data_IF_933082649732
#
_entry.id   IF_933082649732
#
_cell.length_a   1.000
_cell.length_b   1.000
_cell.length_c   1.000
_cell.angle_alpha   90.00
_cell.angle_beta   90.00
_cell.angle_gamma   90.00
#
_symmetry.space_group_name_H-M   'P 1'
#
loop_
_entity.id
_entity.type
_entity.pdbx_description
1 polymer ?
#
# COMPACT_ATOMS: atom_id res chain seq x y z
N UNK A 1 -10.36 -17.26 -12.46
CA UNK A 1 -9.56 -17.11 -12.87
C UNK A 1 -8.38 -15.69 -12.41
N UNK A 2 -7.27 -15.54 -13.25
CA UNK A 2 -6.57 -13.93 -12.68
C UNK A 2 -7.08 -12.79 -13.45
N UNK A 3 -7.70 -11.71 -12.63
CA UNK A 3 -8.03 -10.40 -13.22
C UNK A 3 -6.79 -9.39 -13.80
N UNK A 4 -6.26 -10.42 -14.95
CA UNK A 4 -4.71 -9.26 -15.10
C UNK A 4 -5.10 -7.63 -15.59
N UNK A 5 -6.40 -7.29 -16.12
CA UNK A 5 -6.07 -5.80 -16.01
C UNK A 5 -6.39 -5.38 -14.90
N UNK A 6 -6.53 -5.82 -13.60
CA UNK A 6 -6.62 -5.21 -12.04
C UNK A 6 -4.73 -5.01 -12.14
N UNK A 7 -4.23 -5.51 -12.46
CA UNK A 7 -2.17 -5.12 -12.38
C UNK A 7 -1.70 -4.12 -12.30
N UNK A 8 -1.25 -3.27 -11.38
CA UNK A 8 -0.35 -2.40 -11.64
C UNK A 8 1.17 -2.58 -11.24
N UNK A 9 1.85 -1.80 -11.84
CA UNK A 9 3.07 -1.49 -11.21
C UNK A 9 3.49 -0.21 -11.63
N UNK A 10 4.02 -0.02 -10.48
CA UNK A 10 4.88 1.66 -9.68
C UNK A 10 6.16 1.60 -9.40
N UNK A 11 6.24 2.52 -10.18
CA UNK A 11 7.86 2.61 -10.64
C UNK A 11 8.19 3.76 -9.20
N UNK A 12 8.99 3.55 -8.20
CA UNK A 12 9.15 4.39 -6.50
C UNK A 12 10.09 5.32 -7.32
N UNK A 13 9.67 6.51 -6.97
CA UNK A 13 11.00 7.73 -6.61
C UNK A 13 12.41 7.53 -6.58
N UNK A 14 13.13 7.97 -7.17
CA UNK A 14 14.69 8.10 -6.58
C UNK A 14 14.85 8.59 -5.66
N UNK A 15 13.75 9.68 -4.86
CA UNK A 15 13.74 10.15 -3.79
C UNK A 15 13.39 9.30 -2.63
N UNK A 16 13.20 8.35 -2.68
CA UNK A 16 13.10 7.21 -1.58
C UNK A 16 14.53 7.05 -1.77
N UNK A 17 15.39 6.80 -0.81
CA UNK A 17 16.89 6.34 -0.10
C UNK A 17 16.54 4.94 -0.83
N UNK A 18 17.98 3.84 -1.77
CA UNK A 18 18.54 3.15 -1.74
C UNK A 18 18.25 2.26 -0.81
N UNK A 19 17.26 1.12 -0.54
CA UNK A 19 17.17 0.35 0.64
C UNK A 19 16.00 1.37 1.72
N UNK A 20 15.30 1.66 1.40
CA UNK A 20 13.80 2.01 2.16
C UNK A 20 12.68 1.80 1.41
N UNK A 21 12.61 0.54 1.73
CA UNK A 21 11.28 -0.51 1.10
C UNK A 21 10.58 0.12 1.82
N UNK A 22 10.15 0.53 3.14
CA UNK A 22 9.28 1.02 4.00
C UNK A 22 8.49 2.68 2.84
N UNK A 23 9.33 3.15 2.91
CA UNK A 23 8.78 4.67 1.86
C UNK A 23 8.31 4.34 0.50
N UNK A 24 8.82 3.16 -0.08
CA UNK A 24 8.33 2.96 -1.42
C UNK A 24 6.90 2.01 -0.85
N UNK A 25 6.64 1.08 0.10
CA UNK A 25 5.34 0.72 0.37
C UNK A 25 4.47 1.86 0.24
N UNK A 26 4.67 3.01 0.76
CA UNK A 26 3.86 3.86 1.72
C UNK A 26 3.24 5.16 0.15
N UNK A 27 4.34 5.17 -0.61
CA UNK A 27 4.24 5.63 -1.85
C UNK A 27 3.67 4.77 -2.56
N UNK A 28 3.24 3.37 -2.90
CA UNK A 28 2.37 2.50 -3.70
C UNK A 28 1.44 2.91 -3.11
N UNK A 29 1.08 2.15 -1.71
CA UNK A 29 -0.53 2.42 -0.99
C UNK A 29 -1.14 3.85 -0.87
N UNK A 30 -0.19 4.77 -0.86
CA UNK A 30 -1.03 6.45 -1.12
C UNK A 30 -1.77 6.80 -2.83
N UNK A 31 -0.72 6.21 -3.73
CA UNK A 31 -0.51 6.11 -5.58
C UNK A 31 -2.09 5.50 -5.55
N UNK A 32 -2.25 3.97 -4.91
CA UNK A 32 -3.18 3.25 -5.28
C UNK A 32 -4.72 3.53 -4.78
N UNK A 33 -4.15 3.91 -3.45
CA UNK A 33 -5.74 4.28 -3.12
C UNK A 33 -6.52 5.47 -2.28
N UNK A 34 -5.41 7.06 -2.29
CA UNK A 34 -5.78 7.59 -2.21
C UNK A 34 -5.72 8.61 -3.54
N UNK A 35 -4.74 8.26 -4.61
CA UNK A 35 -4.72 9.23 -5.90
C UNK A 35 -5.31 8.71 -6.69
N UNK A 36 -5.32 7.58 -7.13
CA UNK A 36 -6.02 6.52 -7.88
C UNK A 36 -7.46 6.61 -8.10
N UNK A 37 -8.88 7.61 -8.32
CA UNK A 37 -9.83 8.13 -8.32
C UNK A 37 -10.77 6.18 -8.77
N UNK A 38 -9.88 5.67 -9.84
CA UNK A 38 -10.64 4.21 -10.42
C UNK A 38 -9.99 3.15 -9.52
N UNK A 39 -9.27 3.64 -8.39
CA UNK A 39 -9.41 2.07 -7.97
C UNK A 39 -10.39 2.09 -6.51
N UNK A 40 -11.09 0.68 -6.87
CA UNK A 40 -11.86 0.02 -5.72
C UNK A 40 -11.32 -0.90 -4.84
N UNK A 41 -11.47 -0.04 -3.64
CA UNK A 41 -11.17 -1.07 -2.25
C UNK A 41 -11.44 -2.37 -2.57
N UNK A 42 -10.50 -3.12 -2.22
CA UNK A 42 -10.64 -4.56 -1.92
C UNK A 42 -11.77 -5.31 -0.89
N UNK A 43 -11.80 -6.34 -1.07
CA UNK A 43 -12.28 -6.75 0.60
C UNK A 43 -11.28 -6.96 1.07
N UNK A 44 -10.43 -8.02 0.38
CA UNK A 44 -9.01 -8.42 1.09
C UNK A 44 -7.79 -8.11 0.56
N UNK A 45 -7.05 -7.45 1.01
CA UNK A 45 -5.54 -6.67 0.68
C UNK A 45 -4.72 -7.36 1.20
N UNK A 46 -3.53 -8.29 0.72
CA UNK A 46 -2.97 -8.96 1.14
C UNK A 46 -1.32 -8.48 0.99
N UNK A 47 -0.52 -8.34 2.18
CA UNK A 47 0.56 -7.49 2.42
C UNK A 47 1.52 -9.12 2.57
N UNK A 48 2.43 -9.29 1.58
CA UNK A 48 3.92 -10.54 1.68
C UNK A 48 4.71 -9.78 2.05
N UNK A 49 4.80 -9.55 3.58
CA UNK A 49 5.74 -9.15 4.45
C UNK A 49 5.82 -9.14 5.74
N UNK A 50 7.39 -9.36 6.39
CA UNK A 50 7.08 -9.38 7.51
C UNK A 50 6.75 -8.46 8.56
N UNK A 51 7.02 -8.64 10.06
CA UNK A 51 6.85 -7.36 11.27
C UNK A 51 7.26 -6.02 10.85
N UNK A 52 8.26 -5.82 10.10
CA UNK A 52 9.13 -4.74 9.51
C UNK A 52 7.35 -4.12 9.15
N UNK A 53 6.82 -4.52 7.95
CA UNK A 53 6.41 -3.13 6.98
C UNK A 53 4.64 -3.30 8.35
N UNK A 54 4.59 -3.82 9.28
CA UNK A 54 3.16 -3.27 10.49
C UNK A 54 3.35 -1.80 10.29
N UNK A 55 4.73 -1.95 11.27
CA UNK A 55 5.07 -0.37 11.95
C UNK A 55 4.66 0.95 10.37
N UNK A 56 5.31 0.83 9.11
CA UNK A 56 4.84 1.46 8.54
C UNK A 56 3.65 2.17 8.19
N UNK A 57 2.38 0.71 7.97
CA UNK A 57 1.11 0.95 7.37
C UNK A 57 0.59 1.43 9.12
N UNK A 58 1.08 1.67 9.93
CA UNK A 58 1.03 2.47 11.25
C UNK A 58 0.88 3.75 11.21
N UNK A 59 2.45 3.97 10.51
CA UNK A 59 2.90 5.44 10.49
C UNK A 59 2.12 6.14 9.81
N UNK A 60 1.42 5.29 8.32
CA UNK A 60 0.65 5.94 7.41
C UNK A 60 -0.85 5.93 7.83
N UNK A 61 -1.43 5.29 8.92
CA UNK A 61 -2.69 5.54 9.47
C UNK A 61 -2.99 6.96 10.37
N UNK A 62 -1.59 7.24 11.06
CA UNK A 62 -1.32 8.65 11.76
C UNK A 62 -1.18 9.51 10.96
N UNK A 63 -0.79 9.44 9.71
CA UNK A 63 -0.72 10.92 8.69
C UNK A 63 -2.10 10.94 8.21
N UNK A 64 -2.57 9.71 7.66
CA UNK A 64 -3.70 9.46 6.96
C UNK A 64 -4.63 8.79 7.30
N UNK A 65 -5.40 9.01 8.14
CA UNK A 65 -6.87 8.76 9.01
C UNK A 65 -7.39 7.67 8.08
N UNK A 66 -7.50 8.34 6.45
CA UNK A 66 -8.01 8.21 5.70
C UNK A 66 -8.52 6.74 4.86
N UNK A 67 -7.02 6.25 5.55
CA UNK A 67 -6.53 4.80 5.32
C UNK A 67 -6.94 3.81 5.93
N UNK A 68 -7.64 4.04 6.90
CA UNK A 68 -7.83 3.17 8.51
C UNK A 68 -9.37 2.29 7.33
N UNK A 69 -9.67 2.59 6.71
CA UNK A 69 -10.87 1.42 5.74
C UNK A 69 -10.04 0.53 5.05
N UNK A 70 -8.82 0.79 4.45
CA UNK A 70 -8.28 0.11 3.52
C UNK A 70 -7.65 -0.74 4.91
N UNK A 71 -6.96 -0.54 5.93
CA UNK A 71 -6.06 -1.23 6.60
C UNK A 71 -6.75 -2.10 7.63
N UNK A 72 -8.18 -2.14 7.56
CA UNK A 72 -9.16 -3.01 8.08
C UNK A 72 -9.51 -4.39 7.75
N UNK A 73 -8.79 -4.19 6.36
CA UNK A 73 -9.28 -5.52 5.27
C UNK A 73 -7.49 -5.71 4.85
N UNK A 74 -6.60 -5.38 5.58
CA UNK A 74 -5.02 -6.08 5.37
C UNK A 74 -5.39 -7.47 6.31
N UNK A 75 -4.66 -8.31 4.82
CA UNK A 75 -4.17 -9.43 5.78
C UNK A 75 -2.53 -9.44 5.77
N UNK A 76 -1.99 -10.18 6.48
CA UNK A 76 -0.65 -10.50 6.36
C UNK A 76 -0.66 -11.78 6.54
N UNK A 77 0.36 -11.97 5.22
CA UNK A 77 0.87 -13.62 5.43
C UNK A 77 2.16 -13.76 5.11
#
# INVERSE_FOLDING_TARGET
MPYFKGYRRYKISSKVKQQDDYAALKEVLIRRFLSDKEATLPDIFILDGGKGQLHVIKELLEEEPAFQEIFDKVVFV
#
